data_IF_262914702851
#
_entry.id   IF_262914702851
#
_cell.length_a   1.000
_cell.length_b   1.000
_cell.length_c   1.000
_cell.angle_alpha   90.00
_cell.angle_beta   90.00
_cell.angle_gamma   90.00
#
_symmetry.space_group_name_H-M   'P 1'
#
loop_
_entity.id
_entity.type
_entity.pdbx_description
1 polymer ?
#
# COMPACT_ATOMS: atom_id res chain seq x y z
N UNK A 1 8.47 -6.34 8.65
CA UNK A 1 8.85 -5.54 6.87
C UNK A 1 10.25 -5.66 6.55
N UNK A 2 11.26 -5.37 5.87
CA UNK A 2 12.32 -5.69 5.06
C UNK A 2 13.27 -6.03 6.38
N UNK A 3 13.37 -5.42 7.17
CA UNK A 3 14.63 -5.48 8.38
C UNK A 3 14.76 -6.87 8.87
N UNK A 4 14.17 -7.90 8.78
CA UNK A 4 13.87 -9.38 8.85
C UNK A 4 15.27 -10.00 7.96
N UNK A 5 15.23 -9.74 6.72
CA UNK A 5 16.50 -9.97 6.07
C UNK A 5 17.46 -9.70 6.34
N UNK A 6 18.03 -8.92 7.04
CA UNK A 6 19.20 -8.49 7.58
C UNK A 6 19.95 -7.90 5.89
N UNK A 7 21.13 -8.47 6.02
CA UNK A 7 21.35 -8.25 4.47
C UNK A 7 21.77 -9.71 3.72
N UNK A 8 21.10 -11.00 4.18
CA UNK A 8 21.34 -11.86 3.40
C UNK A 8 20.05 -12.01 2.43
N UNK A 9 20.35 -12.03 0.88
CA UNK A 9 19.27 -11.57 -0.15
C UNK A 9 18.73 -13.08 -0.32
N UNK A 10 19.17 -14.62 0.25
CA UNK A 10 18.71 -15.95 0.23
C UNK A 10 17.81 -15.94 0.65
N UNK A 11 17.01 -15.22 2.09
CA UNK A 11 16.19 -15.42 2.74
C UNK A 11 14.78 -15.24 1.97
N UNK A 12 15.00 -14.19 0.83
CA UNK A 12 13.92 -13.99 -0.01
C UNK A 12 13.23 -15.11 -0.71
N UNK A 13 14.61 -15.98 -0.84
CA UNK A 13 13.92 -17.51 -1.56
C UNK A 13 12.94 -18.38 -0.36
N UNK A 14 13.30 -18.20 0.65
CA UNK A 14 12.70 -19.08 1.64
C UNK A 14 11.27 -18.32 1.85
N UNK A 15 11.29 -16.97 2.04
CA UNK A 15 9.80 -15.88 2.36
C UNK A 15 8.96 -16.48 0.87
N UNK A 16 9.88 -16.72 -0.02
CA UNK A 16 8.87 -17.07 -1.33
C UNK A 16 8.29 -18.32 -0.93
N UNK A 17 9.03 -19.48 -0.68
CA UNK A 17 8.60 -20.65 -0.47
C UNK A 17 7.78 -20.50 0.43
N UNK A 18 7.78 -20.36 1.62
CA UNK A 18 6.70 -19.79 2.95
C UNK A 18 5.40 -19.41 2.27
N UNK A 19 5.21 -18.41 1.12
CA UNK A 19 3.68 -18.26 0.88
C UNK A 19 4.23 -16.27 0.86
N UNK A 20 5.13 -15.83 0.74
CA UNK A 20 5.18 -14.70 1.21
C UNK A 20 5.07 -14.04 -0.24
N UNK A 21 4.14 -12.93 -0.36
CA UNK A 21 3.50 -12.20 -1.98
C UNK A 21 4.20 -11.14 -1.67
N UNK A 22 4.26 -10.44 -0.95
CA UNK A 22 4.48 -8.85 -0.79
C UNK A 22 5.68 -8.70 0.29
N UNK A 23 6.62 -7.95 0.03
CA UNK A 23 7.90 -7.24 1.14
C UNK A 23 7.99 -5.89 1.56
N UNK A 24 7.35 -5.29 2.37
CA UNK A 24 7.39 -4.08 2.88
C UNK A 24 8.80 -3.92 3.45
N UNK A 25 9.36 -2.30 2.49
CA UNK A 25 10.88 -2.18 2.43
C UNK A 25 11.37 -2.00 3.92
N UNK A 26 10.61 -0.56 4.28
CA UNK A 26 11.02 -0.09 5.66
C UNK A 26 9.70 -0.35 6.79
N UNK A 27 9.72 -0.03 7.92
CA UNK A 27 8.89 0.79 8.75
C UNK A 27 9.19 2.26 8.66
N UNK A 28 9.08 2.69 9.88
CA UNK A 28 9.06 4.57 9.90
C UNK A 28 10.72 4.60 9.97
N UNK A 29 11.20 3.68 10.58
CA UNK A 29 12.73 4.11 10.58
C UNK A 29 13.55 4.07 9.44
N UNK A 30 14.85 3.58 9.78
CA UNK A 30 15.74 3.39 8.53
C UNK A 30 16.34 2.10 8.77
N UNK A 31 16.50 0.83 7.75
CA UNK A 31 17.39 0.04 7.80
C UNK A 31 18.08 -0.26 7.01
N UNK A 32 18.91 -1.61 6.46
CA UNK A 32 20.17 -2.23 5.43
C UNK A 32 19.86 -1.68 4.19
N UNK A 33 17.90 -1.35 3.51
CA UNK A 33 17.74 -1.31 2.30
C UNK A 33 17.60 0.18 2.32
N UNK A 34 16.59 0.99 3.03
CA UNK A 34 15.87 1.97 2.78
C UNK A 34 16.01 2.89 3.71
N UNK A 35 15.52 4.15 3.89
CA UNK A 35 14.35 5.17 4.81
C UNK A 35 13.24 4.97 4.69
N UNK A 36 12.91 5.29 6.35
CA UNK A 36 11.52 4.89 5.89
C UNK A 36 10.78 6.64 6.13
N UNK A 37 9.80 6.77 6.63
CA UNK A 37 8.51 8.16 6.39
C UNK A 37 9.48 9.25 7.89
N UNK A 38 10.07 8.53 8.67
CA UNK A 38 10.80 9.18 9.84
C UNK A 38 12.15 9.57 9.62
N UNK A 39 12.71 9.23 8.66
CA UNK A 39 13.71 9.74 7.98
C UNK A 39 14.49 10.22 6.33
N UNK A 40 14.93 10.90 6.36
CA UNK A 40 16.25 11.61 5.62
C UNK A 40 16.90 10.28 4.42
N UNK A 41 17.13 9.17 5.00
CA UNK A 41 17.94 8.36 4.37
C UNK A 41 17.20 7.33 2.71
N UNK A 42 17.63 7.50 1.41
CA UNK A 42 16.97 7.19 0.20
C UNK A 42 17.28 5.99 0.39
N UNK A 43 17.12 4.82 -0.95
CA UNK A 43 17.44 3.41 -1.04
C UNK A 43 18.62 3.35 -1.23
N UNK A 44 19.40 2.27 -0.41
CA UNK A 44 20.49 2.23 -0.58
C UNK A 44 21.20 1.24 -1.88
N UNK A 45 22.42 0.97 -1.81
CA UNK A 45 22.48 0.19 -2.84
C UNK A 45 22.00 -1.47 -2.74
N UNK A 46 21.99 -1.91 -1.40
CA UNK A 46 21.55 -2.88 -1.24
C UNK A 46 20.02 -2.92 -1.28
N UNK A 47 19.24 -2.20 -1.39
CA UNK A 47 17.79 -2.04 -1.25
C UNK A 47 17.53 -2.21 -2.79
N UNK A 48 18.62 -1.39 -3.82
CA UNK A 48 18.31 -2.09 -5.27
C UNK A 48 18.83 -3.22 -5.45
N UNK A 49 19.26 -3.99 -4.93
CA UNK A 49 19.76 -5.50 -4.95
C UNK A 49 18.08 -6.79 -4.41
N UNK A 50 17.71 -5.88 -3.40
CA UNK A 50 16.70 -6.57 -2.75
C UNK A 50 15.69 -6.41 -3.79
N UNK A 51 15.13 -5.06 -4.01
CA UNK A 51 14.15 -4.91 -5.09
C UNK A 51 14.29 -5.76 -6.55
N UNK A 52 15.85 -6.00 -6.89
CA UNK A 52 16.06 -6.71 -8.43
C UNK A 52 15.45 -8.05 -8.00
N UNK A 53 16.02 -8.72 -7.00
CA UNK A 53 15.23 -9.95 -6.52
C UNK A 53 14.53 -10.10 -6.06
N UNK A 54 13.20 -9.25 -5.25
CA UNK A 54 11.54 -9.40 -5.44
C UNK A 54 11.17 -9.28 -6.89
N UNK A 55 11.45 -8.71 -7.70
CA UNK A 55 11.15 -8.75 -8.93
C UNK A 55 11.29 -10.29 -9.96
N UNK A 56 12.49 -10.65 -9.48
CA UNK A 56 12.71 -11.61 -10.39
C UNK A 56 11.90 -12.97 -9.62
N UNK A 57 11.87 -13.08 -8.23
CA UNK A 57 10.70 -14.13 -6.99
C UNK A 57 9.33 -13.57 -7.48
N UNK A 58 8.95 -12.74 -8.38
CA UNK A 58 7.20 -12.33 -8.56
C UNK A 58 6.78 -11.99 -6.91
N UNK A 59 7.82 -11.70 -5.94
CA UNK A 59 7.52 -10.48 -4.52
C UNK A 59 7.21 -9.68 -4.89
N UNK A 60 5.91 -8.80 -4.45
CA UNK A 60 5.60 -7.13 -4.18
C UNK A 60 6.66 -6.38 -3.64
N UNK A 61 6.95 -5.47 -4.47
CA UNK A 61 7.61 -4.60 -3.64
C UNK A 61 6.62 -3.41 -2.64
N UNK A 62 6.30 -3.23 -1.45
CA UNK A 62 5.52 -2.51 -0.76
C UNK A 62 6.31 -1.10 -0.40
N UNK A 63 5.81 -0.19 -1.26
CA UNK A 63 6.15 0.94 -0.56
C UNK A 63 5.51 1.68 0.34
N UNK A 64 4.75 0.72 1.28
CA UNK A 64 4.25 1.70 2.37
C UNK A 64 5.39 1.84 3.74
N UNK A 65 5.07 3.11 4.37
CA UNK A 65 6.56 3.35 5.09
C UNK A 65 7.30 4.45 4.42
N UNK A 66 7.98 4.18 3.11
CA UNK A 66 8.93 4.83 2.68
C UNK A 66 8.89 6.38 2.66
N UNK A 67 10.24 7.13 3.05
CA UNK A 67 10.21 8.63 2.94
C UNK A 67 9.82 8.76 0.94
N UNK A 68 9.19 9.98 0.57
CA UNK A 68 9.51 10.62 -0.65
C UNK A 68 10.78 10.39 -1.36
N UNK A 69 12.27 9.94 -0.76
CA UNK A 69 13.72 9.67 -1.30
C UNK A 69 13.46 8.39 -1.68
N UNK A 70 13.15 7.42 -0.88
CA UNK A 70 13.00 6.13 -1.20
C UNK A 70 12.16 5.83 -2.06
N UNK A 71 10.87 6.41 -1.81
CA UNK A 71 10.16 5.77 -2.51
C UNK A 71 10.08 6.01 -3.99
N UNK A 72 10.41 6.93 -4.62
CA UNK A 72 11.07 7.92 -5.88
C UNK A 72 11.79 6.61 -6.55
N UNK A 73 12.98 6.51 -5.83
CA UNK A 73 14.12 5.20 -5.94
C UNK A 73 13.57 4.39 -6.33
N UNK A 74 12.32 3.71 -5.34
CA UNK A 74 12.00 2.49 -5.51
C UNK A 74 11.14 2.09 -6.66
N UNK A 75 10.11 2.75 -6.85
CA UNK A 75 8.93 2.91 -7.77
C UNK A 75 9.98 2.92 -9.37
N UNK A 76 10.88 3.16 -9.55
CA UNK A 76 11.76 3.14 -11.26
C UNK A 76 11.93 1.53 -11.33
N UNK A 77 12.14 0.92 -10.28
CA UNK A 77 12.68 -0.29 -10.37
C UNK A 77 12.01 -1.32 -9.84
N UNK A 78 10.62 -1.19 -9.23
CA UNK A 78 9.68 -2.21 -8.65
C UNK A 78 9.35 -2.65 -9.93
N UNK A 79 8.81 -3.79 -10.26
CA UNK A 79 7.63 -4.47 -11.39
C UNK A 79 6.88 -4.40 -10.76
N UNK A 80 6.76 -5.10 -9.78
CA UNK A 80 5.20 -5.22 -8.57
C UNK A 80 4.96 -4.44 -7.73
N UNK A 81 4.81 -3.08 -7.80
CA UNK A 81 4.59 -2.24 -6.79
C UNK A 81 3.10 -2.24 -5.99
N UNK A 82 3.26 -1.94 -4.78
CA UNK A 82 2.29 -1.87 -3.88
C UNK A 82 2.45 -0.94 -2.73
N UNK A 83 0.78 0.03 -2.33
CA UNK A 83 1.40 0.43 -1.11
C UNK A 83 0.16 -0.31 -0.20
N UNK A 84 0.55 -1.21 0.67
CA UNK A 84 -0.68 -2.14 1.16
C UNK A 84 -1.30 -1.42 2.00
N UNK A 85 -1.50 -0.42 2.67
CA UNK A 85 -1.74 0.83 3.42
C UNK A 85 -1.54 1.95 3.46
N UNK A 86 -1.44 2.66 2.49
CA UNK A 86 -1.56 4.69 2.66
C UNK A 86 -2.45 5.12 1.64
N UNK A 87 -2.83 6.24 2.28
CA UNK A 87 -4.01 7.06 1.81
C UNK A 87 -3.22 8.27 0.86
N UNK A 88 -3.93 9.43 0.47
CA UNK A 88 -4.13 10.41 -0.15
C UNK A 88 -3.51 11.75 0.80
N UNK A 89 -2.38 12.51 0.21
CA UNK A 89 -1.97 13.29 1.10
C UNK A 89 -2.83 15.09 0.78
N UNK A 90 -2.99 14.58 -0.34
CA UNK A 90 -4.03 15.78 -0.19
C UNK A 90 -5.21 15.20 0.49
N UNK A 91 -5.47 14.58 0.98
CA UNK A 91 -6.73 14.45 2.02
C UNK A 91 -6.18 14.93 3.39
N UNK A 92 -5.42 14.00 3.48
CA UNK A 92 -4.49 14.34 4.71
C UNK A 92 -2.93 14.25 4.78
N UNK A 93 -2.32 15.67 5.38
CA UNK A 93 -1.02 15.74 4.78
C UNK A 93 -0.15 15.06 5.84
N UNK A 94 -0.33 13.83 6.40
CA UNK A 94 0.72 13.57 6.97
C UNK A 94 1.83 12.50 5.66
N UNK A 95 2.92 12.91 6.66
CA UNK A 95 4.33 12.41 5.74
C UNK A 95 4.13 11.18 5.37
N UNK A 96 3.13 9.77 6.05
CA UNK A 96 3.14 8.44 6.00
C UNK A 96 2.17 8.38 4.31
N UNK A 97 1.52 9.74 4.10
CA UNK A 97 0.66 9.64 2.92
C UNK A 97 1.20 9.90 1.82
N UNK A 98 0.63 9.53 0.55
CA UNK A 98 1.38 9.47 -0.71
C UNK A 98 0.83 10.68 -1.22
N UNK A 99 1.88 11.50 -2.73
CA UNK A 99 1.47 12.52 -3.05
C UNK A 99 0.47 11.86 -4.43
N UNK A 100 -0.03 12.72 -4.92
CA UNK A 100 -0.94 12.52 -6.28
C UNK A 100 0.21 11.74 -7.34
N UNK A 101 1.26 12.07 -7.09
CA UNK A 101 2.55 11.68 -8.28
C UNK A 101 2.82 9.89 -7.84
N UNK A 102 3.07 10.14 -6.38
CA UNK A 102 3.65 8.73 -6.03
C UNK A 102 2.38 7.60 -6.17
N UNK A 103 1.00 8.63 -6.33
CA UNK A 103 -0.29 7.40 -6.16
C UNK A 103 -0.12 6.91 -7.89
N UNK A 104 -0.13 8.23 -8.69
CA UNK A 104 -0.35 8.39 -10.14
C UNK A 104 0.76 6.77 -10.71
N UNK A 105 2.35 7.01 -10.08
CA UNK A 105 3.36 5.86 -10.62
C UNK A 105 3.12 4.77 -10.23
N UNK A 106 2.61 4.18 -9.27
CA UNK A 106 1.84 3.42 -8.87
C UNK A 106 0.82 2.64 -9.82
N UNK A 107 0.11 3.69 -10.27
CA UNK A 107 -1.20 3.40 -11.31
C UNK A 107 -0.47 3.05 -12.24
N UNK A 108 0.62 3.92 -13.30
CA UNK A 108 1.28 3.75 -14.44
C UNK A 108 1.75 2.07 -14.39
N UNK A 109 2.44 1.69 -13.42
CA UNK A 109 2.45 0.12 -13.03
C UNK A 109 1.84 -0.58 -12.55
N UNK A 110 0.69 -0.96 -13.07
CA UNK A 110 -1.06 -1.24 -12.51
C UNK A 110 -0.67 -2.25 -10.98
N UNK A 111 -0.21 -1.15 -10.01
CA UNK A 111 -0.07 -1.55 -8.89
C UNK A 111 -1.14 -1.27 -7.74
N UNK A 112 -0.98 -1.64 -6.63
CA UNK A 112 -2.25 -1.70 -5.76
C UNK A 112 -2.21 -0.30 -4.46
N UNK A 113 -3.09 0.15 -4.29
CA UNK A 113 -3.25 1.06 -3.15
C UNK A 113 -4.09 0.93 -2.61
N UNK A 114 -3.44 -0.02 -1.08
CA UNK A 114 -4.34 -0.21 -0.22
C UNK A 114 -4.46 0.83 0.73
N UNK A 115 -5.88 1.81 0.97
CA UNK A 115 -6.79 2.43 1.99
C UNK A 115 -6.44 1.97 3.06
N UNK A 116 -5.89 2.60 4.14
CA UNK A 116 -5.17 2.77 5.28
C UNK A 116 -6.51 3.32 6.64
N UNK A 117 -6.83 2.39 7.42
CA UNK A 117 -7.87 3.44 8.38
C UNK A 117 -7.24 3.95 9.67
N UNK A 118 -5.91 3.96 9.93
CA UNK A 118 -5.16 4.56 10.86
C UNK A 118 -5.60 6.16 11.02
N UNK A 119 -6.07 6.62 11.99
CA UNK A 119 -6.67 8.04 12.24
C UNK A 119 -6.20 9.07 11.87
N UNK A 120 -4.58 8.99 12.19
CA UNK A 120 -3.75 9.52 12.30
C UNK A 120 -3.12 10.15 10.51
N UNK A 121 -3.70 9.41 9.68
CA UNK A 121 -3.37 9.02 8.68
C UNK A 121 -5.10 9.39 7.64
N UNK A 122 -6.34 9.27 8.49
CA UNK A 122 -7.43 9.60 8.02
C UNK A 122 -7.82 11.33 7.85
N UNK A 123 -7.12 11.76 9.16
CA UNK A 123 -7.27 13.03 9.64
C UNK A 123 -8.73 13.42 9.39
N UNK A 124 -9.76 12.62 10.50
CA UNK A 124 -11.07 12.80 10.77
C UNK A 124 -11.88 11.66 10.81
N UNK A 125 -13.15 11.99 10.34
CA UNK A 125 -14.34 10.40 10.98
C UNK A 125 -14.01 9.66 9.29
N UNK A 126 -13.76 8.50 10.16
CA UNK A 126 -12.84 7.08 9.38
C UNK A 126 -13.88 6.84 7.53
N UNK A 127 -14.93 6.79 8.29
CA UNK A 127 -16.10 6.39 7.11
C UNK A 127 -15.67 7.95 5.75
N UNK A 128 -16.04 8.68 6.10
CA UNK A 128 -15.74 10.07 5.20
C UNK A 128 -14.39 10.36 4.51
N UNK A 129 -13.83 10.11 5.62
CA UNK A 129 -12.71 10.58 5.23
C UNK A 129 -12.10 9.16 3.69
N UNK A 130 -12.35 7.99 3.78
CA UNK A 130 -12.21 6.85 3.17
C UNK A 130 -12.93 7.24 1.91
N UNK A 131 -14.43 7.61 1.63
CA UNK A 131 -15.01 8.14 0.82
C UNK A 131 -14.26 9.16 -0.10
N UNK A 132 -13.94 10.23 0.67
CA UNK A 132 -12.44 11.22 0.13
C UNK A 132 -11.52 10.94 -0.82
N UNK A 133 -10.59 9.71 0.19
CA UNK A 133 -9.82 8.82 -0.64
C UNK A 133 -10.36 8.16 -1.65
N UNK A 134 -11.24 7.66 -1.97
CA UNK A 134 -11.85 6.86 -2.99
C UNK A 134 -12.10 7.65 -3.89
N UNK A 135 -12.83 8.74 -3.83
CA UNK A 135 -13.25 9.76 -5.38
C UNK A 135 -11.75 10.74 -5.57
N UNK A 136 -10.76 11.05 -4.61
CA UNK A 136 -10.35 11.29 -5.05
C UNK A 136 -8.68 10.54 -5.81
N UNK A 137 -8.95 9.17 -5.32
CA UNK A 137 -8.20 8.04 -6.68
C UNK A 137 -8.81 8.17 -7.68
N UNK A 138 -10.03 7.85 -7.53
CA UNK A 138 -11.12 8.13 -9.12
C UNK A 138 -10.66 9.58 -9.95
N UNK A 139 -10.95 10.44 -9.20
CA UNK A 139 -10.58 11.57 -9.97
C UNK A 139 -9.20 11.63 -10.64
N UNK A 140 -8.07 10.62 -9.97
CA UNK A 140 -6.79 10.91 -10.74
C UNK A 140 -6.87 9.40 -11.92
N UNK A 141 -7.66 8.96 -11.98
CA UNK A 141 -8.25 7.50 -12.76
C UNK A 141 -7.39 6.20 -12.38
N UNK A 142 -7.61 5.78 -10.96
CA UNK A 142 -7.20 4.88 -10.31
C UNK A 142 -8.18 3.84 -9.74
N UNK A 143 -9.56 4.42 -10.09
CA UNK A 143 -10.04 3.41 -9.19
C UNK A 143 -10.00 1.45 -9.66
N UNK A 144 -9.62 1.24 -10.43
CA UNK A 144 -8.76 -0.18 -10.66
C UNK A 144 -7.46 -0.60 -9.97
N UNK A 145 -6.86 0.58 -8.78
CA UNK A 145 -5.70 0.42 -8.29
C UNK A 145 -6.19 0.45 -6.66
N UNK A 146 -7.72 0.59 -6.19
CA UNK A 146 -7.52 1.24 -4.80
C UNK A 146 -8.00 -0.69 -4.31
N UNK A 147 -7.59 -0.89 -3.29
CA UNK A 147 -8.00 -1.77 -2.11
C UNK A 147 -8.21 -1.47 -0.92
N UNK A 148 -8.96 -1.93 -0.01
CA UNK A 148 -8.63 -1.95 1.32
C UNK A 148 -7.34 -2.37 1.97
N UNK A 149 -6.73 -1.83 2.42
CA UNK A 149 -5.19 -1.45 3.12
C UNK A 149 -5.74 -1.49 4.88
N UNK A 150 -6.48 -1.40 5.29
CA UNK A 150 -6.67 -1.77 6.58
C UNK A 150 -6.11 -0.99 7.61
N UNK A 151 -4.85 -2.14 7.95
CA UNK A 151 -3.89 -1.78 8.51
C UNK A 151 -4.51 -2.15 10.11
N UNK A 152 -5.26 -3.40 10.09
CA UNK A 152 -5.72 -4.05 11.41
C UNK A 152 -4.43 -4.89 12.33
N UNK A 153 -4.44 -4.52 13.41
CA UNK A 153 -3.14 -5.10 14.05
C UNK A 153 -2.08 -4.57 14.34
N UNK A 154 -2.09 -3.64 13.33
CA UNK A 154 -0.37 -2.73 13.07
C UNK A 154 -0.45 -1.38 13.50
N UNK A 155 -2.09 -0.85 13.88
CA UNK A 155 -2.19 0.65 14.50
C UNK A 155 -3.77 0.50 14.99
N UNK A 156 -4.16 1.45 16.29
CA UNK A 156 -4.89 1.98 16.77
C UNK A 156 -6.02 1.87 15.61
N UNK A 157 -7.29 1.51 15.84
CA UNK A 157 -8.55 1.40 14.52
C UNK A 157 -9.02 2.83 15.38
N UNK A 158 -10.04 3.34 14.43
CA UNK A 158 -10.93 4.52 14.98
C UNK A 158 -12.26 3.46 15.52
N UNK A 159 -13.22 3.86 16.61
CA UNK A 159 -14.19 3.20 16.50
C UNK A 159 -15.30 2.84 15.92
N UNK A 160 -15.74 3.18 14.61
CA UNK A 160 -16.30 2.77 13.88
C UNK A 160 -15.94 1.55 12.77
N UNK A 161 -14.60 1.37 12.94
CA UNK A 161 -13.80 0.26 12.23
C UNK A 161 -12.67 -0.20 12.86
N UNK A 162 -13.15 -0.67 14.28
CA UNK A 162 -12.57 -1.50 15.21
C UNK A 162 -12.08 -2.64 15.22
N UNK A 163 -12.38 -3.38 13.93
CA UNK A 163 -12.32 -4.38 13.62
C UNK A 163 -12.58 -5.12 12.43
N UNK A 164 -12.71 -6.16 11.67
CA UNK A 164 -12.92 -6.66 10.43
C UNK A 164 -14.53 -6.72 10.46
N UNK A 165 -15.26 -6.59 11.56
CA UNK A 165 -16.96 -7.34 11.55
C UNK A 165 -17.57 -5.42 11.17
N UNK A 166 -16.51 -4.47 11.08
CA UNK A 166 -17.20 -3.64 11.02
C UNK A 166 -16.61 -2.99 9.51
N UNK A 167 -16.23 -3.64 8.70
CA UNK A 167 -16.40 -3.56 6.93
C UNK A 167 -17.35 -3.28 6.78
N UNK A 168 -18.29 -4.30 6.44
CA UNK A 168 -19.79 -3.95 5.99
C UNK A 168 -20.89 -3.24 6.64
N UNK A 169 -20.05 -2.45 7.56
CA UNK A 169 -20.58 -1.21 7.91
C UNK A 169 -20.12 0.26 6.53
N UNK A 170 -18.70 0.27 6.66
CA UNK A 170 -18.35 0.66 5.74
C UNK A 170 -18.77 0.92 4.54
N UNK A 171 -18.88 -0.71 3.91
CA UNK A 171 -19.38 -0.67 2.86
C UNK A 171 -20.66 0.02 1.90
N UNK A 172 -22.00 -0.10 3.08
CA UNK A 172 -23.20 0.60 3.06
C UNK A 172 -22.82 1.82 3.49
N UNK A 173 -22.13 2.15 3.92
CA UNK A 173 -21.86 3.82 3.92
C UNK A 173 -21.26 4.47 2.92
N UNK A 174 -20.20 3.67 1.84
CA UNK A 174 -19.84 4.43 0.39
C UNK A 174 -21.37 4.20 -0.44
N UNK A 175 -21.67 2.87 -0.22
CA UNK A 175 -22.98 2.96 -1.14
C UNK A 175 -23.97 3.93 -1.48
N UNK A 176 -24.32 4.39 0.14
CA UNK A 176 -24.78 5.76 0.06
C UNK A 176 -24.55 6.54 -0.03
N UNK A 177 -23.46 6.54 -0.15
CA UNK A 177 -22.71 7.95 -0.45
C UNK A 177 -22.77 7.76 -2.02
N UNK A 178 -23.15 7.02 -2.76
CA UNK A 178 -23.49 6.83 -4.24
C UNK A 178 -22.18 6.14 -4.91
N UNK A 179 -21.46 5.72 -4.45
CA UNK A 179 -20.38 4.87 -5.06
C UNK A 179 -21.51 3.56 -5.38
N UNK A 180 -20.95 2.65 -6.82
CA UNK A 180 -21.27 2.21 -7.57
C UNK A 180 -21.58 0.55 -6.82
N UNK A 181 -22.37 -0.30 -6.86
CA UNK A 181 -21.69 -1.72 -6.28
C UNK A 181 -21.46 -2.21 -7.00
N UNK A 182 -20.55 -2.16 -8.00
CA UNK A 182 -19.42 -2.34 -8.88
C UNK A 182 -18.43 -1.63 -8.37
N UNK A 183 -18.29 -0.24 -8.44
CA UNK A 183 -16.73 -0.33 -7.75
C UNK A 183 -16.66 -0.84 -6.72
N UNK A 184 -17.20 -0.48 -5.85
CA UNK A 184 -16.80 -1.11 -4.47
C UNK A 184 -16.58 -2.58 -4.24
N UNK A 185 -17.26 -3.65 -5.12
CA UNK A 185 -16.83 -4.92 -5.75
C UNK A 185 -15.51 -4.86 -6.10
N UNK A 186 -15.06 -3.97 -6.93
CA UNK A 186 -13.21 -3.79 -7.32
C UNK A 186 -12.72 -3.35 -5.92
N UNK A 187 -12.90 -2.41 -5.21
CA UNK A 187 -12.61 -1.80 -4.30
C UNK A 187 -12.05 -2.61 -2.62
N UNK A 188 -13.16 -3.75 -2.96
CA UNK A 188 -13.35 -4.68 -1.60
C UNK A 188 -12.90 -5.89 -1.79
N UNK A 189 -12.46 -6.49 -2.96
CA UNK A 189 -12.60 -7.41 -3.74
C UNK A 189 -11.39 -7.57 -4.97
N UNK A 190 -12.48 -7.69 -6.23
CA UNK A 190 -11.64 -7.37 -7.82
C UNK A 190 -10.37 -7.08 -7.68
N UNK A 191 -10.09 -5.96 -7.41
CA UNK A 191 -8.74 -5.11 -7.56
C UNK A 191 -7.69 -6.17 -6.87
N UNK A 192 -8.07 -6.07 -5.89
CA UNK A 192 -6.38 -7.22 -5.24
C UNK A 192 -6.58 -8.83 -5.48
N UNK A 193 -7.94 -9.45 -5.69
CA UNK A 193 -7.49 -10.45 -6.20
C UNK A 193 -6.98 -11.44 -8.06
N UNK A 194 -7.53 -9.31 -8.68
CA UNK A 194 -6.95 -9.87 -9.73
C UNK A 194 -4.97 -9.51 -10.24
N UNK A 195 -5.34 -8.51 -8.94
CA UNK A 195 -3.90 -8.55 -9.17
C UNK A 195 -3.05 -9.60 -8.62
N UNK A 196 -3.05 -10.26 -7.55
CA UNK A 196 -2.44 -11.30 -7.35
C UNK A 196 -2.27 -12.79 -8.20
N UNK A 197 -4.11 -12.47 -8.88
CA UNK A 197 -3.98 -14.12 -9.69
C UNK A 197 -2.87 -13.79 -10.70
N UNK A 198 -2.88 -12.22 -11.44
CA UNK A 198 -1.64 -11.93 -12.50
C UNK A 198 -0.46 -12.33 -11.79
N UNK A 199 -0.03 -12.32 -10.59
CA UNK A 199 0.95 -12.34 -10.31
C UNK A 199 1.41 -13.87 -9.89
N UNK A 200 0.31 -14.52 -9.66
CA UNK A 200 0.73 -15.93 -9.55
C UNK A 200 0.58 -16.73 -11.13
N UNK A 201 0.22 -16.11 -11.85
CA UNK A 201 -0.03 -16.63 -12.76
C UNK A 201 -1.43 -17.29 -13.10
N UNK A 202 -2.30 -17.58 -12.33
CA UNK A 202 -3.70 -18.07 -12.38
C UNK A 202 -4.71 -17.55 -13.02
#
# INVERSE_FOLDING_TARGET
GGAVIGKDLKLLETLKSDGVCYLTLTWNGENAIAGGSGTDKGLTRFGREVIRELNRLKICTDLSHLNDKSFFAAIERAEYPIASHSNSRGICPAPRNLTDEQLRLIGEKNGLIGLCFYPKFLGGNAFEKIYENICRLQGLGLENNIAIGSDFDGADMPPELSDISKVPDLYTYLENRGISAETLKKIFYENAQNYFDKLSGI
#
